data_IF_162154717885
#
_entry.id   IF_162154717885
#
_cell.length_a   1.000
_cell.length_b   1.000
_cell.length_c   1.000
_cell.angle_alpha   90.00
_cell.angle_beta   90.00
_cell.angle_gamma   90.00
#
_symmetry.space_group_name_H-M   'P 1'
#
loop_
_entity.id
_entity.type
_entity.pdbx_description
1 polymer ?
#
# COMPACT_ATOMS: atom_id res chain seq x y z
N UNK A 1 -41.25 2.87 -1.63
CA UNK A 1 -40.77 3.19 -2.48
C UNK A 1 -39.43 3.80 -2.38
N UNK A 2 -37.87 3.55 -0.85
CA UNK A 2 -37.04 3.85 -0.93
C UNK A 2 -36.23 2.81 -0.99
N UNK A 3 -35.59 2.10 -1.67
CA UNK A 3 -34.48 0.63 -1.23
C UNK A 3 -33.37 0.50 -2.42
N UNK A 4 -33.25 1.64 -3.49
CA UNK A 4 -32.32 1.23 -4.62
C UNK A 4 -31.22 2.13 -4.59
N UNK A 5 -31.11 2.79 -3.45
CA UNK A 5 -30.08 4.34 -4.18
C UNK A 5 -28.55 3.65 -3.25
N UNK A 6 -28.47 3.35 -1.83
CA UNK A 6 -28.00 2.74 -1.18
C UNK A 6 -26.99 1.80 -1.36
N UNK A 7 -26.86 0.79 -1.92
CA UNK A 7 -26.25 -0.49 -2.54
C UNK A 7 -25.39 -0.11 -3.88
N UNK A 8 -26.21 0.77 -4.86
CA UNK A 8 -25.57 1.08 -5.47
C UNK A 8 -24.16 2.33 -5.29
N UNK A 9 -24.62 3.60 -4.53
CA UNK A 9 -23.81 3.99 -4.07
C UNK A 9 -22.88 3.53 -3.63
N UNK A 10 -22.26 2.38 -2.40
CA UNK A 10 -21.51 2.05 -1.84
C UNK A 10 -20.46 1.23 -2.97
N UNK A 11 -21.19 0.48 -3.96
CA UNK A 11 -20.67 -0.36 -5.26
C UNK A 11 -19.74 0.69 -5.57
N UNK A 12 -20.22 1.43 -6.11
CA UNK A 12 -19.84 2.66 -7.08
C UNK A 12 -18.16 3.74 -6.69
N UNK A 13 -18.63 3.78 -5.09
CA UNK A 13 -17.42 3.61 -4.35
C UNK A 13 -16.10 3.23 -4.49
N UNK A 14 -16.35 1.73 -4.26
CA UNK A 14 -15.83 1.00 -4.17
C UNK A 14 -14.73 0.24 -5.72
N UNK A 15 -15.45 0.60 -6.57
CA UNK A 15 -15.37 0.49 -8.03
C UNK A 15 -14.08 1.25 -8.12
N UNK A 16 -14.68 3.00 -7.66
CA UNK A 16 -13.43 3.94 -7.72
C UNK A 16 -12.19 3.62 -7.04
N UNK A 17 -12.68 3.29 -6.20
CA UNK A 17 -11.27 2.78 -5.37
C UNK A 17 -10.64 1.80 -5.62
N UNK A 18 -11.09 0.67 -6.23
CA UNK A 18 -10.38 -0.19 -7.19
C UNK A 18 -9.99 0.07 -8.54
N UNK A 19 -10.21 0.99 -8.77
CA UNK A 19 -10.08 1.42 -10.33
C UNK A 19 -9.06 2.59 -10.20
N UNK A 20 -7.96 2.89 -8.45
CA UNK A 20 -7.07 3.31 -7.98
C UNK A 20 -6.10 2.44 -7.76
N UNK A 21 -6.44 1.10 -7.51
CA UNK A 21 -5.60 -0.10 -7.63
C UNK A 21 -5.14 -1.15 -8.98
N UNK A 22 -4.12 0.01 -10.00
CA UNK A 22 -3.95 -1.00 -10.96
C UNK A 22 -1.84 -0.47 -10.66
N UNK A 23 -1.16 -1.32 -10.03
CA UNK A 23 -0.32 -0.95 -9.35
C UNK A 23 0.38 -2.49 -8.90
N UNK A 24 1.83 -2.13 -8.84
CA UNK A 24 2.96 -2.87 -8.74
C UNK A 24 3.01 -3.15 -7.24
N UNK A 25 2.83 -4.12 -6.67
CA UNK A 25 2.93 -4.30 -5.06
C UNK A 25 4.66 -4.49 -5.05
N UNK A 26 5.09 -3.44 -4.10
CA UNK A 26 6.52 -4.12 -4.16
C UNK A 26 6.12 -3.42 -2.48
N UNK A 27 6.22 -4.47 -0.86
CA UNK A 27 5.99 -4.81 0.45
C UNK A 27 6.93 -5.58 0.77
N UNK A 28 7.06 -5.23 1.78
CA UNK A 28 7.79 -6.30 2.83
C UNK A 28 6.81 -6.49 3.93
N UNK A 29 5.92 -7.31 3.94
CA UNK A 29 5.20 -8.06 4.73
C UNK A 29 5.44 -8.48 5.65
N UNK A 30 5.67 -7.94 7.14
CA UNK A 30 5.92 -8.94 8.13
C UNK A 30 4.67 -10.13 8.56
N UNK A 31 4.98 -11.20 8.16
CA UNK A 31 3.73 -12.26 8.74
C UNK A 31 3.81 -12.47 9.72
N UNK A 32 3.18 -11.13 10.87
CA UNK A 32 2.79 -11.27 12.12
C UNK A 32 1.56 -11.07 11.98
N UNK A 33 0.36 -10.56 11.24
CA UNK A 33 -1.00 -10.01 11.30
C UNK A 33 -2.17 -11.33 11.72
N UNK A 34 -1.85 -12.41 11.75
CA UNK A 34 -2.59 -13.59 12.01
C UNK A 34 -2.63 -14.03 13.68
N UNK A 35 -2.53 -13.53 14.43
CA UNK A 35 -2.10 -14.02 15.49
C UNK A 35 -3.47 -12.93 16.73
N UNK A 36 -4.75 -13.25 15.90
CA UNK A 36 -6.18 -12.33 16.22
C UNK A 36 -6.78 -13.66 16.56
N UNK A 37 -6.19 -14.82 17.71
CA UNK A 37 -7.30 -15.68 18.36
C UNK A 37 -6.83 -15.84 19.83
N UNK A 38 -5.89 -15.73 20.41
CA UNK A 38 -5.46 -15.49 21.75
C UNK A 38 -5.70 -14.04 22.68
N UNK A 39 -5.83 -13.00 22.66
CA UNK A 39 -5.94 -11.92 23.48
C UNK A 39 -7.83 -12.35 24.04
N UNK A 40 -8.10 -11.56 25.18
CA UNK A 40 -9.59 -11.69 25.71
C UNK A 40 -9.91 -10.25 25.10
N UNK A 41 -10.13 -9.71 24.16
CA UNK A 41 -10.86 -8.94 23.65
C UNK A 41 -11.45 -8.97 22.82
N UNK A 42 -12.55 -10.04 23.10
CA UNK A 42 -14.13 -10.32 22.68
C UNK A 42 -14.60 -10.81 24.01
N UNK A 43 -14.52 -10.37 25.39
CA UNK A 43 -15.16 -10.06 26.87
C UNK A 43 -15.71 -8.56 27.20
N UNK A 44 -15.40 -7.71 26.09
CA UNK A 44 -16.31 -6.35 26.24
C UNK A 44 -17.97 -6.10 25.74
N UNK A 45 -18.12 -7.31 24.87
CA UNK A 45 -19.26 -7.56 24.56
C UNK A 45 -20.98 -7.94 25.77
N UNK A 46 -19.44 -9.10 26.48
CA UNK A 46 -20.31 -9.63 27.71
C UNK A 46 -20.43 -8.95 28.60
N UNK A 47 -19.59 -7.72 29.11
CA UNK A 47 -19.47 -6.81 30.51
C UNK A 47 -20.76 -6.16 29.88
N UNK A 48 -21.35 -5.83 28.81
CA UNK A 48 -22.14 -4.63 27.79
C UNK A 48 -23.76 -5.54 27.81
N UNK A 49 -24.02 -6.65 28.74
CA UNK A 49 -25.14 -7.82 28.16
C UNK A 49 -25.50 -8.01 26.64
N UNK A 50 -24.26 -8.11 25.59
CA UNK A 50 -24.25 -8.07 24.33
C UNK A 50 -24.14 -9.14 24.16
N UNK A 51 -25.06 -10.17 23.59
CA UNK A 51 -25.20 -11.21 22.92
C UNK A 51 -24.95 -11.44 21.78
N UNK A 52 -23.79 -11.00 21.20
CA UNK A 52 -23.32 -11.84 19.77
C UNK A 52 -23.84 -12.92 19.29
N UNK A 53 -25.22 -13.74 18.70
CA UNK A 53 -25.27 -14.56 18.36
C UNK A 53 -24.46 -14.62 16.96
N UNK A 54 -23.78 -15.58 16.69
CA UNK A 54 -22.93 -15.85 14.89
C UNK A 54 -23.91 -16.45 14.28
N UNK A 55 -24.13 -15.51 12.91
CA UNK A 55 -25.16 -15.70 11.79
C UNK A 55 -25.07 -16.61 10.84
N UNK A 56 -26.15 -17.41 11.39
CA UNK A 56 -26.52 -18.95 10.64
C UNK A 56 -26.09 -19.16 9.35
N UNK A 57 -25.99 -17.93 8.54
CA UNK A 57 -24.80 -18.22 7.30
C UNK A 57 -24.27 -17.14 7.13
N UNK A 58 -22.88 -17.34 7.14
CA UNK A 58 -21.77 -16.19 6.75
C UNK A 58 -21.57 -16.40 5.20
N UNK A 59 -21.44 -15.24 4.68
CA UNK A 59 -20.93 -15.39 3.51
C UNK A 59 -19.28 -15.57 3.08
N UNK A 60 -18.89 -15.46 3.91
CA UNK A 60 -17.36 -16.91 3.76
C UNK A 60 -17.42 -17.94 3.80
N UNK A 61 -18.16 -18.39 4.46
CA UNK A 61 -18.48 -20.32 4.38
C UNK A 61 -18.45 -20.55 3.13
N UNK A 62 -18.82 -20.15 1.84
CA UNK A 62 -18.15 -20.24 0.69
C UNK A 62 -16.75 -20.32 -0.15
N UNK A 63 -16.03 -19.69 0.84
CA UNK A 63 -14.72 -19.07 0.39
C UNK A 63 -13.65 -20.00 1.16
N UNK A 64 -12.61 -20.38 0.00
CA UNK A 64 -11.44 -21.13 0.69
C UNK A 64 -10.59 -20.31 1.61
N UNK A 65 -9.67 -21.12 2.24
CA UNK A 65 -8.92 -19.93 3.24
C UNK A 65 -7.51 -20.38 2.20
N UNK A 66 -7.16 -19.90 1.38
CA UNK A 66 -6.41 -19.42 0.51
C UNK A 66 -5.62 -17.93 0.78
N UNK A 67 -4.42 -17.78 0.67
CA UNK A 67 -3.36 -16.65 0.23
C UNK A 67 -4.01 -16.03 -0.77
N UNK A 68 -4.42 -16.07 -2.03
CA UNK A 68 -4.54 -15.61 -3.19
C UNK A 68 -6.34 -14.87 -2.47
N UNK A 69 -7.60 -15.60 -1.90
CA UNK A 69 -8.43 -15.15 -1.42
C UNK A 69 -8.13 -13.89 -0.23
N UNK A 70 -7.31 -14.55 0.87
CA UNK A 70 -6.72 -13.87 2.05
C UNK A 70 -6.03 -12.27 1.32
N UNK A 71 -5.57 -12.03 0.16
CA UNK A 71 -5.09 -10.68 0.26
C UNK A 71 -6.35 -10.14 -0.73
N UNK A 72 -7.20 -11.12 -1.93
CA UNK A 72 -8.41 -10.11 -1.92
C UNK A 72 -9.50 -9.80 -0.92
N UNK A 73 -9.26 -10.30 0.17
CA UNK A 73 -10.40 -9.87 1.36
C UNK A 73 -10.14 -8.46 1.82
N UNK A 74 -8.88 -8.44 1.86
CA UNK A 74 -7.74 -7.24 2.52
C UNK A 74 -7.57 -6.15 1.45
N UNK A 75 -7.86 -6.86 0.54
CA UNK A 75 -7.61 -5.41 -0.64
C UNK A 75 -9.17 -4.82 -0.81
N UNK A 76 -10.71 -5.79 -0.75
CA UNK A 76 -12.06 -5.47 -0.58
C UNK A 76 -11.41 -4.10 0.16
N UNK A 77 -11.40 -4.84 1.32
CA UNK A 77 -12.00 -4.04 2.76
C UNK A 77 -10.81 -2.82 3.14
N UNK A 78 -9.60 -2.65 2.51
CA UNK A 78 -8.76 -1.59 2.19
C UNK A 78 -9.50 -0.67 1.04
N UNK A 79 -10.15 -1.31 0.12
CA UNK A 79 -11.10 -0.29 -0.53
C UNK A 79 -11.92 0.43 0.06
N UNK A 80 -12.52 -0.46 0.51
CA UNK A 80 -14.04 -0.09 1.35
C UNK A 80 -13.63 0.71 2.82
N UNK A 81 -12.54 0.89 3.07
CA UNK A 81 -12.41 1.40 4.13
C UNK A 81 -11.61 2.60 3.68
N UNK A 82 -10.84 3.00 2.20
CA UNK A 82 -10.54 4.07 1.67
C UNK A 82 -11.37 4.85 0.89
N UNK A 83 -12.63 4.05 0.69
CA UNK A 83 -13.50 4.71 0.13
C UNK A 83 -14.54 5.58 1.45
N UNK A 84 -14.60 5.29 2.58
CA UNK A 84 -15.45 5.91 3.83
C UNK A 84 -14.82 7.14 4.44
N UNK A 85 -13.24 7.07 4.15
CA UNK A 85 -12.29 8.48 4.65
C UNK A 85 -12.30 9.07 3.61
N UNK A 86 -12.15 8.78 2.24
CA UNK A 86 -12.83 9.87 1.00
C UNK A 86 -14.19 10.39 1.54
N UNK A 87 -15.06 9.40 1.50
CA UNK A 87 -16.04 10.18 1.53
C UNK A 87 -16.81 11.26 2.27
N UNK A 88 -15.79 10.46 3.73
CA UNK A 88 -15.78 11.42 4.83
C UNK A 88 -14.88 12.76 4.78
N UNK A 89 -13.44 12.88 4.16
CA UNK A 89 -12.61 13.76 3.62
C UNK A 89 -13.83 14.86 2.64
N UNK A 90 -14.34 14.54 1.91
CA UNK A 90 -15.19 15.32 0.69
C UNK A 90 -16.69 15.54 1.49
N UNK A 91 -17.09 15.13 2.42
CA UNK A 91 -18.15 16.04 3.17
C UNK A 91 -17.37 17.48 3.70
N UNK A 92 -16.21 16.77 4.77
CA UNK A 92 -15.77 18.34 5.30
C UNK A 92 -15.02 19.30 4.57
N UNK A 93 -14.87 18.64 3.43
CA UNK A 93 -13.81 19.90 2.48
C UNK A 93 -15.26 20.50 1.45
N UNK A 94 -16.26 19.96 1.51
CA UNK A 94 -17.14 20.54 0.87
C UNK A 94 -18.14 21.47 1.45
N UNK A 95 -19.03 22.13 0.49
CA UNK A 95 -19.50 23.31 0.99
C UNK A 95 -21.16 23.34 0.60
N UNK A 96 -21.92 24.47 0.49
CA UNK A 96 -23.52 24.53 0.35
C UNK A 96 -23.97 23.87 -1.06
N UNK A 97 -23.25 23.35 -1.87
CA UNK A 97 -22.49 22.95 -3.42
C UNK A 97 -22.39 21.56 -3.34
N UNK A 98 -22.75 20.44 -2.16
CA UNK A 98 -22.17 19.26 -1.67
C UNK A 98 -21.01 19.23 -1.28
N UNK A 99 -20.68 17.81 -1.28
CA UNK A 99 -19.02 16.99 -1.36
C UNK A 99 -18.17 17.61 -2.38
N UNK A 100 -16.59 17.51 -1.88
CA UNK A 100 -16.23 18.07 -2.74
C UNK A 100 -14.44 17.20 -2.76
N UNK A 101 -14.68 16.33 -3.75
CA UNK A 101 -13.74 14.99 -3.60
C UNK A 101 -12.25 15.85 -3.71
N UNK A 102 -11.04 15.38 -3.26
CA UNK A 102 -9.52 16.00 -3.56
C UNK A 102 -9.21 15.74 -5.26
N UNK A 103 -8.81 16.23 -5.66
CA UNK A 103 -7.98 16.62 -6.94
C UNK A 103 -7.78 14.82 -6.96
N UNK A 104 -7.17 14.22 -7.90
CA UNK A 104 -6.85 13.49 -8.46
C UNK A 104 -5.21 13.84 -8.70
N UNK A 105 -4.02 12.66 -7.58
CA UNK A 105 -2.63 12.99 -7.86
C UNK A 105 -1.87 13.28 -9.37
N UNK A 106 -0.98 13.92 -9.81
CA UNK A 106 -0.39 13.91 -10.84
C UNK A 106 -0.21 12.11 -11.41
N UNK A 107 0.53 12.03 -12.25
CA UNK A 107 0.26 10.97 -13.37
C UNK A 107 1.86 10.77 -12.80
N UNK A 108 2.25 9.50 -12.79
CA UNK A 108 3.53 9.12 -12.27
C UNK A 108 4.70 9.49 -13.48
N UNK A 109 5.52 10.38 -13.38
CA UNK A 109 6.50 10.39 -14.54
C UNK A 109 7.66 9.77 -14.34
N UNK A 110 7.66 8.27 -14.38
CA UNK A 110 9.07 7.88 -13.72
C UNK A 110 10.53 7.84 -14.37
N UNK A 111 10.34 8.62 -15.49
CA UNK A 111 12.09 9.03 -15.68
C UNK A 111 12.34 10.43 -15.43
N UNK A 112 11.81 11.39 -15.14
CA UNK A 112 11.79 12.49 -14.08
C UNK A 112 12.13 12.46 -13.01
N UNK A 113 11.18 11.60 -12.19
CA UNK A 113 11.10 10.83 -10.51
C UNK A 113 12.38 10.38 -10.20
N UNK A 114 13.16 9.29 -10.92
CA UNK A 114 14.29 8.64 -11.30
C UNK A 114 15.68 9.10 -11.22
N UNK A 115 15.27 10.09 -12.18
CA UNK A 115 16.64 11.27 -12.46
C UNK A 115 16.57 12.34 -11.17
N UNK A 116 15.16 12.83 -10.48
CA UNK A 116 15.46 13.34 -9.42
C UNK A 116 16.24 12.43 -7.73
N UNK A 117 15.49 11.60 -7.90
CA UNK A 117 16.42 10.88 -7.06
C UNK A 117 17.52 10.04 -7.07
N UNK A 118 18.35 9.99 -8.69
CA UNK A 118 20.07 9.89 -8.43
C UNK A 118 20.40 11.04 -8.58
N UNK A 119 20.34 12.50 -8.71
CA UNK A 119 20.71 13.31 -8.36
C UNK A 119 20.85 13.30 -7.20
N UNK A 120 19.64 13.11 -6.06
CA UNK A 120 19.56 13.58 -4.72
C UNK A 120 21.26 12.29 -4.10
N UNK A 121 20.61 11.06 -4.78
CA UNK A 121 21.74 9.77 -4.16
C UNK A 121 22.97 10.50 -4.52
N UNK A 122 23.94 10.98 -5.82
CA UNK A 122 24.71 11.82 -6.26
C UNK A 122 25.35 12.90 -5.71
N UNK A 123 24.66 13.49 -5.02
CA UNK A 123 25.03 14.80 -3.64
C UNK A 123 25.11 14.13 -2.34
N UNK A 124 25.24 12.50 -1.97
CA UNK A 124 25.47 12.38 -0.76
C UNK A 124 26.93 12.37 -0.73
N UNK A 125 27.86 12.79 0.34
CA UNK A 125 29.04 12.96 0.51
C UNK A 125 29.37 11.27 0.73
N UNK A 126 30.82 11.17 0.26
CA UNK A 126 31.47 9.57 0.18
C UNK A 126 31.55 9.59 1.97
N UNK A 127 30.69 8.35 1.96
CA UNK A 127 30.70 7.98 3.58
C UNK A 127 32.46 7.84 3.60
N UNK A 128 32.45 8.41 5.02
CA UNK A 128 34.10 7.53 5.52
C UNK A 128 34.18 6.45 5.70
N UNK A 129 33.09 5.62 5.88
CA UNK A 129 33.74 4.64 5.70
C UNK A 129 33.00 3.48 4.35
N UNK A 130 34.22 3.21 3.65
CA UNK A 130 34.30 2.53 2.04
C UNK A 130 33.81 1.74 1.62
N UNK A 131 33.58 0.56 2.85
CA UNK A 131 32.70 -0.68 2.85
C UNK A 131 31.22 -0.07 2.31
N UNK A 132 30.98 0.23 3.94
CA UNK A 132 29.50 0.88 3.78
C UNK A 132 29.19 1.62 2.58
N UNK A 133 29.94 2.38 1.95
CA UNK A 133 29.89 3.17 0.19
C UNK A 133 29.84 1.92 -0.94
N UNK A 134 30.57 0.95 -0.86
CA UNK A 134 30.37 -0.41 -1.57
C UNK A 134 29.28 -0.90 -1.57
N UNK A 135 28.97 -1.20 -0.60
CA UNK A 135 27.54 -2.33 -0.07
C UNK A 135 26.17 -1.29 -0.83
N UNK A 136 26.47 0.11 -0.83
CA UNK A 136 25.12 0.58 -0.88
C UNK A 136 24.90 0.79 -2.49
N UNK A 137 26.56 0.95 -3.59
CA UNK A 137 26.55 0.75 -4.70
C UNK A 137 26.28 -0.50 -5.48
N UNK A 138 26.57 -1.18 -4.56
CA UNK A 138 26.42 -2.87 -5.07
C UNK A 138 24.23 -2.76 -5.08
N UNK A 139 24.31 -2.44 -3.75
CA UNK A 139 22.74 -2.98 -3.92
C UNK A 139 21.71 -1.98 -5.01
N UNK A 140 22.07 -0.96 -5.05
CA UNK A 140 21.31 0.05 -6.06
C UNK A 140 21.79 -0.61 -7.44
N UNK A 141 22.79 -1.07 -7.95
CA UNK A 141 23.26 -1.89 -9.14
C UNK A 141 22.08 -2.73 -9.66
N UNK A 142 22.03 -3.87 -8.47
CA UNK A 142 21.72 -5.19 -8.54
C UNK A 142 19.75 -4.73 -8.45
N UNK A 143 19.63 -3.38 -7.81
CA UNK A 143 17.92 -3.09 -8.22
C UNK A 143 17.69 -2.60 -9.60
N UNK A 144 18.88 -2.08 -9.74
CA UNK A 144 18.80 -1.46 -11.37
C UNK A 144 18.60 -2.68 -12.39
N UNK A 145 19.43 -3.80 -12.42
CA UNK A 145 19.75 -4.84 -13.17
C UNK A 145 18.31 -5.52 -12.93
N UNK A 146 17.58 -5.28 -11.88
CA UNK A 146 16.56 -6.30 -11.42
C UNK A 146 15.44 -5.69 -11.97
N UNK A 147 15.09 -4.32 -12.10
CA UNK A 147 14.05 -3.77 -12.57
C UNK A 147 13.46 -4.12 -14.27
N UNK A 148 15.20 -4.26 -14.90
CA UNK A 148 14.55 -4.98 -16.40
C UNK A 148 13.74 -6.30 -16.28
N UNK A 149 13.84 -7.08 -15.47
CA UNK A 149 13.01 -8.79 -15.15
C UNK A 149 11.51 -8.18 -15.33
N UNK A 150 10.86 -9.05 -16.26
CA UNK A 150 9.28 -9.14 -15.94
C UNK A 150 9.11 -9.01 -14.90
N UNK A 151 7.52 -8.31 -14.76
CA UNK A 151 6.72 -7.97 -13.89
C UNK A 151 6.60 -9.56 -12.81
N UNK A 152 6.61 -9.16 -11.83
CA UNK A 152 6.49 -10.33 -10.50
C UNK A 152 6.57 -9.71 -9.13
N UNK A 153 7.08 -10.90 -8.07
CA UNK A 153 7.34 -10.57 -6.86
C UNK A 153 8.59 -10.58 -7.11
N UNK A 154 9.17 -9.50 -6.01
CA UNK A 154 10.59 -9.28 -5.46
C UNK A 154 11.07 -9.34 -4.13
N UNK A 155 12.17 -9.95 -3.88
CA UNK A 155 12.79 -9.88 -2.42
C UNK A 155 14.12 -9.14 -2.32
N UNK A 156 13.94 -8.32 -1.70
CA UNK A 156 15.14 -7.03 -1.06
C UNK A 156 15.57 -7.82 0.27
N UNK A 157 16.80 -8.31 0.02
CA UNK A 157 17.17 -8.78 2.04
C UNK A 157 18.70 -7.95 1.70
N UNK A 158 18.57 -7.22 2.66
CA UNK A 158 19.89 -6.16 3.14
C UNK A 158 20.30 -6.63 4.34
N UNK A 159 21.56 -5.73 5.19
CA UNK A 159 21.14 -5.10 6.35
C UNK A 159 20.43 -3.60 6.72
N UNK A 160 20.72 -3.50 8.43
CA UNK A 160 19.62 -2.12 8.54
C UNK A 160 20.82 -1.21 8.13
N UNK A 161 20.48 0.23 8.12
CA UNK A 161 21.70 1.41 7.04
C UNK A 161 22.22 0.85 5.91
N UNK A 162 21.96 0.11 5.22
CA UNK A 162 22.57 -0.54 3.30
C UNK A 162 21.51 0.33 2.90
N UNK A 163 20.50 1.54 3.22
CA UNK A 163 19.81 2.12 2.08
C UNK A 163 18.78 1.66 1.37
N UNK A 164 18.18 0.01 1.99
CA UNK A 164 17.49 -0.62 1.23
C UNK A 164 16.36 0.17 0.60
N UNK A 165 15.95 1.68 1.43
CA UNK A 165 14.57 2.14 1.03
C UNK A 165 14.85 3.09 -0.31
N UNK A 166 15.40 3.62 -0.38
CA UNK A 166 16.31 4.28 -1.69
C UNK A 166 16.54 3.50 -2.68
N UNK A 167 17.13 2.29 -2.42
CA UNK A 167 17.27 0.97 -3.51
C UNK A 167 16.14 0.60 -3.86
N UNK A 168 14.93 0.40 -2.92
CA UNK A 168 13.32 -0.32 -2.97
C UNK A 168 12.59 0.87 -4.22
N UNK A 169 13.37 1.75 -3.75
CA UNK A 169 12.85 2.90 -4.92
C UNK A 169 12.82 3.57 -5.89
N UNK A 170 14.67 3.25 -6.31
CA UNK A 170 15.52 2.89 -7.52
C UNK A 170 14.68 2.14 -8.28
N UNK A 171 14.72 0.72 -7.69
CA UNK A 171 14.28 -0.24 -7.91
C UNK A 171 12.55 -0.27 -8.73
N UNK A 172 11.54 0.47 -8.03
CA UNK A 172 10.53 0.80 -8.27
C UNK A 172 10.33 1.81 -9.35
N UNK A 173 11.19 3.02 -9.41
CA UNK A 173 11.17 4.12 -10.93
C UNK A 173 11.29 3.48 -11.31
N UNK A 174 12.78 2.49 -11.76
CA UNK A 174 13.25 2.19 -12.87
C UNK A 174 12.57 0.87 -13.72
N UNK A 175 11.40 0.41 -12.82
CA UNK A 175 10.86 -0.81 -13.26
C UNK A 175 9.41 -0.90 -13.86
N UNK A 176 9.19 0.53 -13.34
CA UNK A 176 7.65 1.38 -13.97
C UNK A 176 8.09 1.94 -15.14
N UNK A 177 9.12 2.82 -15.17
CA UNK A 177 9.38 3.51 -16.46
C UNK A 177 9.48 2.18 -17.73
N UNK A 178 10.34 0.74 -17.22
CA UNK A 178 10.59 0.30 -17.87
C UNK A 178 9.95 -0.70 -18.62
N UNK A 179 8.24 -0.89 -17.55
CA UNK A 179 6.80 -1.91 -18.09
C UNK A 179 5.85 -0.68 -17.94
N UNK A 180 5.83 1.11 -17.83
CA UNK A 180 5.11 1.40 -18.61
C UNK A 180 3.89 1.53 -17.13
N UNK A 181 4.19 1.29 -16.28
CA UNK A 181 3.20 1.37 -14.91
C UNK A 181 3.51 3.03 -14.56
N UNK A 182 2.02 2.95 -14.33
CA UNK A 182 0.73 4.15 -14.04
C UNK A 182 1.19 4.79 -12.36
N UNK A 183 1.91 3.59 -11.25
CA UNK A 183 1.94 3.97 -10.39
C UNK A 183 3.00 3.01 -9.03
N UNK A 184 3.71 3.78 -8.29
CA UNK A 184 4.53 3.11 -7.86
C UNK A 184 3.89 3.30 -6.09
N UNK A 185 3.49 2.15 -5.29
CA UNK A 185 2.89 2.83 -4.31
C UNK A 185 4.37 1.93 -2.80
N UNK A 186 4.21 2.93 -1.90
CA UNK A 186 5.18 2.69 -1.14
C UNK A 186 4.85 2.34 0.46
N UNK A 187 4.84 1.27 0.96
CA UNK A 187 4.29 1.00 2.49
C UNK A 187 5.34 0.95 3.44
N UNK A 188 5.64 2.14 3.76
CA UNK A 188 6.93 2.18 5.25
C UNK A 188 5.84 2.40 6.35
N UNK A 189 6.71 2.11 7.42
CA UNK A 189 6.85 2.63 8.96
C UNK A 189 7.00 4.15 8.86
N UNK A 190 5.84 4.84 9.78
CA UNK A 190 6.05 6.26 9.95
C UNK A 190 7.60 6.56 10.62
N UNK A 191 7.97 5.59 11.40
CA UNK A 191 9.25 6.25 11.94
C UNK A 191 10.50 6.09 10.75
N UNK A 192 10.48 5.72 9.66
CA UNK A 192 12.09 5.69 8.85
C UNK A 192 11.54 7.34 8.09
N UNK A 193 10.66 8.44 8.27
CA UNK A 193 10.73 9.33 7.34
C UNK A 193 11.02 10.51 8.18
N UNK A 194 11.26 10.27 9.79
CA UNK A 194 11.87 11.46 10.82
C UNK A 194 13.09 11.34 10.38
N UNK A 195 14.05 10.11 9.95
CA UNK A 195 15.08 10.44 10.69
C UNK A 195 16.28 10.78 9.38
N UNK A 196 15.59 11.06 8.02
CA UNK A 196 16.48 11.30 7.58
C UNK A 196 17.18 12.79 7.40
#
# INVERSE_FOLDING_TARGET
MATSNGSTAIRDKILASLARYRALRIGKFPCAFWRLSSRPGLTAFAADNLQITPPAKTLLSKIEPRVDTMLDIRLLFSALVDADFLDTEAHFQGDINGKQYRKQGQPLEPEDALNILEKHLDAFPENKNKNVSVVRKKLRQNCADSAQKSQGLFTLTAPTGSGKTLAMLCFALAHAKVHNLRRVIVVTEVSQLLSS
#
